data_IF_525322296714
#
_entry.id   IF_525322296714
#
_cell.length_a   1.000
_cell.length_b   1.000
_cell.length_c   1.000
_cell.angle_alpha   90.00
_cell.angle_beta   90.00
_cell.angle_gamma   90.00
#
_symmetry.space_group_name_H-M   'P 1'
#
loop_
_entity.id
_entity.type
_entity.pdbx_description
1 polymer ?
#
# COMPACT_ATOMS: atom_id res chain seq x y z
N UNK A 1 50.20 30.12 4.25
CA UNK A 1 50.65 30.70 2.90
C UNK A 1 52.27 30.43 2.85
N UNK A 2 52.92 29.27 3.75
CA UNK A 2 54.57 29.28 3.77
C UNK A 2 54.98 27.71 3.48
N UNK A 3 54.51 27.23 2.83
CA UNK A 3 55.00 26.55 2.18
C UNK A 3 55.56 26.04 1.03
N UNK A 4 54.57 26.43 0.00
CA UNK A 4 54.41 26.51 -1.61
C UNK A 4 55.83 26.71 -2.16
N UNK A 5 55.96 28.25 -1.53
CA UNK A 5 57.08 29.25 -2.62
C UNK A 5 58.93 28.26 -1.76
N UNK A 6 58.72 27.74 -0.52
CA UNK A 6 60.21 27.18 -0.65
C UNK A 6 59.93 25.73 -1.58
N UNK A 7 59.68 25.09 -1.55
CA UNK A 7 59.78 23.76 -2.56
C UNK A 7 59.68 24.11 -3.95
N UNK A 8 59.10 24.95 -4.20
CA UNK A 8 59.34 25.29 -5.95
C UNK A 8 60.69 26.24 -6.31
N UNK A 9 61.58 26.60 -4.99
CA UNK A 9 62.81 26.97 -4.98
C UNK A 9 64.02 25.79 -5.16
N UNK A 10 63.48 25.15 -4.38
CA UNK A 10 64.31 23.77 -3.73
C UNK A 10 64.14 23.15 -5.09
N UNK A 11 63.06 22.57 -5.88
CA UNK A 11 63.31 21.68 -7.44
C UNK A 11 63.85 22.84 -8.57
N UNK A 12 63.91 23.58 -8.29
CA UNK A 12 64.51 24.52 -9.33
C UNK A 12 66.03 24.87 -8.80
N UNK A 13 66.84 24.91 -7.48
CA UNK A 13 67.85 24.96 -6.80
C UNK A 13 68.43 23.42 -7.49
N UNK A 14 67.57 22.45 -7.00
CA UNK A 14 67.89 21.08 -7.63
C UNK A 14 68.43 20.65 -8.90
N UNK A 15 67.84 21.11 -9.36
CA UNK A 15 68.03 21.20 -11.38
C UNK A 15 69.06 21.86 -11.99
N UNK A 16 69.01 23.34 -11.43
CA UNK A 16 70.27 23.84 -11.79
C UNK A 16 71.63 23.37 -11.03
N UNK A 17 71.46 22.83 -10.15
CA UNK A 17 72.88 22.52 -9.44
C UNK A 17 73.16 20.82 -10.11
N UNK A 18 72.53 19.93 -10.52
CA UNK A 18 72.48 18.80 -10.85
C UNK A 18 72.83 19.43 -12.79
N UNK A 19 72.42 20.08 -13.45
CA UNK A 19 72.84 20.71 -14.58
C UNK A 19 74.14 21.27 -14.54
N UNK A 20 74.77 21.72 -13.75
CA UNK A 20 75.83 22.40 -13.11
C UNK A 20 76.92 20.73 -13.20
N UNK A 21 76.82 19.90 -12.58
CA UNK A 21 77.26 18.91 -11.97
C UNK A 21 77.17 18.07 -13.20
N UNK A 22 76.37 17.58 -14.18
CA UNK A 22 76.56 16.86 -15.34
C UNK A 22 77.61 17.81 -16.41
N UNK A 23 77.94 19.15 -16.33
CA UNK A 23 78.37 19.95 -17.54
C UNK A 23 79.81 19.87 -16.68
N UNK A 24 80.27 19.98 -15.60
CA UNK A 24 81.86 20.12 -15.03
C UNK A 24 82.37 18.79 -14.57
N UNK A 25 81.81 18.10 -14.34
CA UNK A 25 81.52 16.66 -14.19
C UNK A 25 82.01 15.64 -14.56
N UNK A 26 80.69 15.70 -15.13
CA UNK A 26 80.04 14.43 -16.22
C UNK A 26 80.52 14.57 -17.76
N UNK A 27 81.01 16.15 -18.27
CA UNK A 27 81.89 16.66 -19.21
C UNK A 27 82.88 16.54 -19.17
N UNK A 28 83.82 17.26 -18.04
CA UNK A 28 84.72 16.84 -17.33
C UNK A 28 85.23 18.56 -18.03
N UNK A 29 84.24 19.60 -17.92
CA UNK A 29 84.60 21.30 -18.29
C UNK A 29 84.99 21.98 -16.45
N UNK A 30 86.48 22.60 -17.22
CA UNK A 30 86.67 23.63 -16.23
C UNK A 30 85.57 24.41 -15.88
N UNK A 31 85.62 24.86 -15.08
CA UNK A 31 85.14 25.75 -13.82
C UNK A 31 85.60 27.49 -14.14
N UNK A 32 86.37 27.85 -15.19
CA UNK A 32 87.00 28.52 -15.58
C UNK A 32 86.01 28.93 -17.32
N UNK A 33 85.14 28.09 -17.92
CA UNK A 33 85.32 27.84 -19.16
C UNK A 33 83.45 28.32 -18.92
N UNK A 34 83.17 28.74 -17.80
CA UNK A 34 81.60 28.72 -17.14
C UNK A 34 81.49 30.55 -17.56
N UNK A 35 80.46 30.99 -18.25
CA UNK A 35 80.28 32.28 -18.36
C UNK A 35 81.02 32.73 -20.35
N UNK A 36 81.46 32.02 -20.80
CA UNK A 36 81.33 32.02 -22.06
C UNK A 36 79.90 31.99 -23.30
N UNK A 37 79.45 32.22 -23.84
CA UNK A 37 78.67 31.68 -24.91
C UNK A 37 78.66 30.62 -25.05
N UNK A 38 79.74 29.84 -25.80
CA UNK A 38 79.71 28.58 -25.59
C UNK A 38 79.12 27.58 -24.06
N UNK A 39 79.81 27.82 -23.23
CA UNK A 39 79.38 26.94 -22.26
C UNK A 39 77.83 27.40 -21.71
N UNK A 40 76.98 28.87 -22.04
CA UNK A 40 75.63 28.94 -22.32
C UNK A 40 74.94 28.21 -22.90
N UNK A 41 75.61 28.11 -24.50
CA UNK A 41 74.43 27.22 -25.18
C UNK A 41 74.50 25.73 -24.89
N UNK A 42 76.08 25.37 -24.49
CA UNK A 42 76.01 23.96 -23.80
C UNK A 42 75.26 23.24 -22.82
N UNK A 43 75.28 24.34 -21.80
CA UNK A 43 74.13 23.79 -20.57
C UNK A 43 72.88 24.14 -21.23
N UNK A 44 72.55 24.86 -21.88
CA UNK A 44 71.61 25.18 -22.33
C UNK A 44 70.40 23.87 -23.19
N UNK A 45 71.49 23.26 -24.34
CA UNK A 45 70.91 22.38 -24.31
C UNK A 45 71.07 21.12 -24.22
N UNK A 46 72.02 21.09 -22.91
CA UNK A 46 71.79 19.74 -21.40
C UNK A 46 70.35 19.98 -21.20
N UNK A 47 70.24 21.03 -20.25
CA UNK A 47 68.95 21.34 -19.30
C UNK A 47 67.19 20.60 -20.60
N UNK A 48 67.52 20.64 -22.27
CA UNK A 48 66.54 20.23 -22.73
C UNK A 48 66.73 18.57 -22.83
N UNK A 49 67.75 18.24 -22.22
CA UNK A 49 67.83 16.72 -23.12
C UNK A 49 67.81 15.72 -21.40
N UNK A 50 68.08 16.34 -20.06
CA UNK A 50 67.28 15.77 -19.44
C UNK A 50 66.46 16.03 -18.25
N UNK A 51 65.61 14.98 -17.64
CA UNK A 51 65.21 15.19 -16.93
C UNK A 51 65.45 14.45 -15.36
N UNK A 52 64.32 15.60 -14.75
CA UNK A 52 65.27 15.53 -13.24
C UNK A 52 63.72 15.35 -12.35
N UNK A 53 64.22 14.41 -11.44
CA UNK A 53 63.00 14.07 -10.31
C UNK A 53 62.91 15.55 -9.22
N UNK A 54 62.15 16.07 -8.53
CA UNK A 54 62.24 17.15 -7.63
C UNK A 54 61.54 16.64 -6.43
N UNK A 55 61.21 17.18 -5.65
CA UNK A 55 60.21 16.62 -4.34
C UNK A 55 59.20 16.57 -5.24
N UNK A 56 58.66 17.68 -6.16
CA UNK A 56 57.21 17.77 -6.43
C UNK A 56 56.74 16.89 -7.39
N UNK A 57 57.57 16.31 -8.25
CA UNK A 57 57.72 15.85 -9.39
C UNK A 57 58.65 15.81 -10.70
N UNK A 58 58.50 15.13 -11.61
CA UNK A 58 58.99 15.71 -12.64
C UNK A 58 59.57 16.55 -14.06
N UNK A 59 60.24 17.33 -13.68
CA UNK A 59 60.36 18.09 -14.42
C UNK A 59 61.56 18.06 -15.67
N UNK A 60 60.59 18.83 -16.87
CA UNK A 60 61.60 18.73 -18.81
C UNK A 60 61.63 20.20 -18.84
N UNK A 61 62.63 21.10 -19.05
CA UNK A 61 62.60 22.15 -20.36
C UNK A 61 62.51 21.91 -21.44
N UNK A 62 61.43 22.48 -22.44
CA UNK A 62 61.52 22.35 -23.54
C UNK A 62 62.08 23.50 -24.39
N UNK A 63 62.42 23.08 -25.52
CA UNK A 63 62.66 24.45 -26.39
C UNK A 63 61.23 24.47 -27.05
N UNK A 64 61.22 26.12 -27.98
CA UNK A 64 60.58 26.74 -28.65
C UNK A 64 60.67 26.14 -30.38
N UNK A 65 61.76 25.82 -30.56
CA UNK A 65 62.42 26.43 -32.14
C UNK A 65 62.30 24.97 -32.71
N UNK A 66 62.04 23.82 -32.75
CA UNK A 66 61.96 22.79 -33.43
C UNK A 66 60.62 22.03 -33.24
N UNK A 67 60.59 21.98 -34.44
CA UNK A 67 58.70 21.67 -34.73
C UNK A 67 58.98 20.19 -35.10
N UNK A 68 60.34 19.19 -34.80
CA UNK A 68 60.17 17.93 -35.35
C UNK A 68 59.71 16.32 -34.22
N UNK A 69 60.15 17.53 -32.81
CA UNK A 69 59.87 16.41 -32.13
C UNK A 69 58.24 16.13 -32.01
N UNK A 70 57.53 15.34 -32.19
CA UNK A 70 56.25 14.56 -31.89
C UNK A 70 55.93 14.75 -30.04
N UNK A 71 55.05 15.35 -29.67
CA UNK A 71 55.17 15.45 -28.17
C UNK A 71 54.74 14.04 -28.04
N UNK A 72 54.81 12.91 -26.82
CA UNK A 72 55.17 11.97 -26.78
C UNK A 72 53.26 11.58 -26.67
N UNK A 73 53.23 10.60 -27.39
CA UNK A 73 51.58 10.17 -27.53
C UNK A 73 51.05 9.88 -25.74
N UNK A 74 49.99 10.16 -25.57
CA UNK A 74 48.98 10.57 -24.55
C UNK A 74 49.21 9.22 -23.69
N UNK A 75 49.61 7.96 -23.28
CA UNK A 75 49.92 7.74 -22.41
C UNK A 75 51.14 8.05 -21.38
N UNK A 76 52.22 8.46 -21.32
CA UNK A 76 52.98 8.96 -19.88
C UNK A 76 52.90 10.03 -19.70
N UNK A 77 52.23 10.52 -18.34
CA UNK A 77 51.92 11.51 -17.22
C UNK A 77 51.67 11.27 -16.12
N UNK A 78 52.80 10.60 -15.66
CA UNK A 78 53.54 10.90 -14.94
C UNK A 78 53.91 12.56 -14.49
N UNK A 79 53.18 13.16 -14.09
CA UNK A 79 53.22 14.38 -12.96
C UNK A 79 54.68 15.33 -13.53
N UNK A 80 54.50 16.18 -14.58
CA UNK A 80 55.04 17.31 -15.06
C UNK A 80 54.68 18.47 -15.17
N UNK A 81 55.06 19.29 -13.80
CA UNK A 81 54.36 20.87 -13.61
C UNK A 81 55.34 21.59 -14.51
N UNK A 82 54.60 22.60 -14.53
CA UNK A 82 55.18 23.94 -15.52
C UNK A 82 55.23 24.98 -14.38
N UNK A 83 56.67 25.38 -14.47
CA UNK A 83 57.61 26.31 -13.95
C UNK A 83 57.36 27.67 -14.59
N UNK A 84 56.01 28.56 -14.75
CA UNK A 84 55.55 30.12 -15.00
C UNK A 84 54.31 30.33 -15.30
N UNK A 85 53.91 31.62 -14.84
CA UNK A 85 53.17 32.64 -15.25
C UNK A 85 52.66 33.43 -14.64
N UNK A 86 52.80 34.92 -15.29
CA UNK A 86 52.38 36.10 -15.05
C UNK A 86 52.37 36.93 -16.05
N UNK A 87 51.26 37.25 -16.56
CA UNK A 87 50.77 38.86 -16.25
C UNK A 87 49.13 38.98 -16.94
N UNK A 88 48.32 39.21 -15.73
CA UNK A 88 47.22 39.88 -15.92
C UNK A 88 46.40 40.02 -14.89
N UNK A 89 45.94 41.54 -14.32
CA UNK A 89 45.00 41.56 -13.21
C UNK A 89 43.74 41.05 -12.94
N UNK A 90 42.88 41.19 -12.09
CA UNK A 90 41.68 40.11 -12.23
C UNK A 90 40.55 40.38 -12.66
N UNK A 91 40.30 39.31 -13.73
CA UNK A 91 38.88 39.38 -14.57
C UNK A 91 39.51 39.01 -16.06
N UNK A 92 40.52 38.59 -16.61
CA UNK A 92 41.06 38.62 -17.75
C UNK A 92 42.59 37.77 -18.08
N UNK A 93 42.65 36.63 -17.96
CA UNK A 93 44.02 35.89 -17.79
C UNK A 93 43.80 34.53 -19.25
N UNK A 94 43.89 35.29 -20.41
CA UNK A 94 44.35 34.35 -21.27
C UNK A 94 45.76 34.15 -21.08
N UNK A 95 46.07 32.69 -21.13
CA UNK A 95 47.73 31.66 -21.20
C UNK A 95 48.10 32.03 -22.73
N UNK A 96 49.19 32.68 -22.73
CA UNK A 96 50.12 32.66 -23.93
C UNK A 96 50.65 31.81 -23.71
N UNK A 97 51.02 30.46 -24.90
CA UNK A 97 51.99 29.74 -25.10
C UNK A 97 53.31 30.37 -25.61
N UNK A 98 53.39 31.11 -25.92
CA UNK A 98 54.70 32.47 -26.76
C UNK A 98 54.21 33.75 -27.29
N UNK A 99 55.39 34.35 -26.93
CA UNK A 99 55.29 36.39 -27.50
C UNK A 99 55.36 36.23 -28.98
N UNK A 100 55.62 35.06 -29.93
CA UNK A 100 55.83 35.38 -31.54
C UNK A 100 54.24 34.37 -32.05
N UNK A 101 53.47 33.29 -31.01
CA UNK A 101 52.71 32.36 -32.19
C UNK A 101 51.61 33.43 -32.26
N UNK A 102 51.00 33.81 -33.59
CA UNK A 102 49.87 34.41 -33.32
C UNK A 102 48.21 33.22 -33.70
N UNK A 103 48.71 32.02 -33.16
CA UNK A 103 47.80 31.06 -33.25
C UNK A 103 47.31 31.03 -31.15
N UNK A 104 46.02 32.10 -31.19
CA UNK A 104 45.00 32.06 -30.02
C UNK A 104 44.20 30.83 -30.56
N UNK A 105 44.38 29.67 -29.33
CA UNK A 105 43.37 28.79 -29.07
C UNK A 105 42.60 29.60 -28.30
N UNK A 106 41.29 30.55 -28.18
CA UNK A 106 40.51 30.77 -27.51
C UNK A 106 39.77 29.82 -26.64
N UNK A 107 39.47 30.40 -25.42
CA UNK A 107 38.68 30.19 -24.61
C UNK A 107 37.11 30.18 -25.12
N UNK A 108 36.93 29.46 -26.25
CA UNK A 108 35.52 29.81 -26.98
C UNK A 108 34.75 28.33 -26.56
N UNK A 109 35.06 27.56 -25.72
CA UNK A 109 34.29 26.28 -25.46
C UNK A 109 33.93 25.84 -23.65
N UNK A 110 34.96 27.21 -23.30
CA UNK A 110 34.04 27.10 -21.37
C UNK A 110 35.43 27.48 -20.62
N UNK A 111 34.82 27.80 -19.41
CA UNK A 111 35.32 28.33 -18.72
C UNK A 111 35.58 27.38 -17.43
N UNK A 112 37.16 27.55 -17.10
CA UNK A 112 37.62 26.86 -15.95
C UNK A 112 37.59 27.50 -14.70
N UNK A 113 37.00 26.61 -13.53
CA UNK A 113 36.31 26.55 -12.23
C UNK A 113 38.07 26.11 -11.68
N UNK A 114 38.06 26.86 -10.15
CA UNK A 114 39.28 26.14 -9.41
C UNK A 114 38.63 25.08 -8.27
N UNK A 115 38.94 24.27 -8.75
CA UNK A 115 39.37 23.26 -7.33
C UNK A 115 40.68 22.30 -7.30
N UNK A 116 41.26 21.45 -6.83
CA UNK A 116 42.64 20.86 -6.41
C UNK A 116 43.20 20.61 -7.66
N UNK A 117 42.86 20.14 -9.40
CA UNK A 117 43.42 20.20 -10.45
C UNK A 117 42.81 21.16 -11.33
N UNK A 118 43.57 21.74 -12.42
CA UNK A 118 43.05 22.58 -13.32
C UNK A 118 42.16 21.55 -14.61
N UNK A 119 40.51 21.16 -14.73
CA UNK A 119 40.53 20.72 -15.70
C UNK A 119 39.69 21.91 -16.53
N UNK A 120 39.61 21.86 -18.08
CA UNK A 120 38.88 22.52 -19.36
C UNK A 120 37.83 22.39 -18.80
N UNK A 121 36.69 23.59 -19.41
CA UNK A 121 35.00 23.25 -19.04
C UNK A 121 34.59 22.07 -20.23
N UNK A 122 35.17 22.10 -21.10
CA UNK A 122 34.91 21.48 -22.10
C UNK A 122 35.41 19.79 -22.27
N UNK A 123 35.95 19.48 -21.39
CA UNK A 123 35.88 18.08 -20.62
C UNK A 123 34.54 17.79 -20.27
N UNK A 124 33.64 18.16 -19.77
CA UNK A 124 32.30 18.04 -19.77
C UNK A 124 32.30 17.57 -21.34
N UNK A 125 33.09 17.07 -21.75
CA UNK A 125 33.22 16.47 -23.78
C UNK A 125 32.10 15.09 -23.11
N UNK A 126 30.79 15.97 -23.06
CA UNK A 126 29.32 14.85 -22.65
C UNK A 126 29.33 13.15 -23.31
N UNK A 127 29.97 12.38 -21.82
CA UNK A 127 29.84 11.12 -22.15
C UNK A 127 28.34 10.99 -21.85
N UNK A 128 28.17 9.94 -23.36
CA UNK A 128 27.23 10.14 -23.86
C UNK A 128 26.00 9.07 -23.04
N UNK A 129 25.00 9.27 -22.92
CA UNK A 129 23.57 9.07 -22.18
C UNK A 129 23.81 7.51 -22.10
N UNK A 130 24.16 7.03 -20.55
CA UNK A 130 24.78 5.70 -19.87
C UNK A 130 26.17 5.71 -19.73
N UNK A 131 26.73 6.84 -19.91
CA UNK A 131 28.51 7.15 -19.59
C UNK A 131 28.65 7.87 -18.08
N UNK A 132 29.66 8.33 -17.97
CA UNK A 132 30.13 9.26 -16.73
C UNK A 132 31.31 9.37 -16.68
N UNK A 133 32.27 10.14 -16.29
CA UNK A 133 33.93 10.49 -16.53
C UNK A 133 34.10 10.13 -15.65
N UNK A 134 35.63 9.45 -15.81
CA UNK A 134 36.64 8.95 -15.00
C UNK A 134 38.10 9.28 -15.56
N UNK A 135 38.49 10.55 -14.90
CA UNK A 135 40.13 10.31 -14.22
C UNK A 135 40.92 9.67 -15.01
N UNK A 136 41.11 8.57 -14.67
CA UNK A 136 42.07 7.17 -15.48
C UNK A 136 41.14 6.62 -16.85
N UNK A 137 40.57 6.64 -17.07
CA UNK A 137 39.73 5.53 -17.70
C UNK A 137 38.55 6.17 -19.36
N UNK A 138 38.71 7.47 -18.74
CA UNK A 138 37.73 8.48 -19.86
C UNK A 138 36.34 8.38 -19.87
N UNK A 139 35.43 8.16 -20.64
CA UNK A 139 34.05 7.67 -20.46
C UNK A 139 33.40 6.03 -19.93
N UNK A 140 33.16 6.03 -18.53
CA UNK A 140 33.10 4.53 -18.21
C UNK A 140 31.35 4.34 -18.46
N UNK A 141 31.35 3.21 -18.50
CA UNK A 141 29.22 2.74 -18.63
C UNK A 141 29.14 2.62 -17.05
N UNK A 142 27.94 3.03 -16.95
CA UNK A 142 27.26 2.87 -15.50
C UNK A 142 27.02 1.43 -15.49
N UNK A 143 27.33 0.69 -14.65
CA UNK A 143 26.81 -0.29 -13.96
C UNK A 143 25.47 -0.83 -14.26
N UNK A 144 24.99 -2.29 -14.32
CA UNK A 144 23.92 -2.34 -13.87
C UNK A 144 23.27 -1.83 -12.56
N UNK A 145 21.60 -2.02 -12.67
CA UNK A 145 21.45 -1.04 -11.60
C UNK A 145 21.31 0.55 -11.78
N UNK A 146 22.30 1.15 -12.27
CA UNK A 146 22.61 2.01 -12.80
C UNK A 146 22.43 2.77 -13.53
N UNK A 147 22.23 4.60 -13.41
CA UNK A 147 22.18 5.38 -15.21
C UNK A 147 23.19 6.59 -14.90
N UNK A 148 22.73 6.99 -16.84
CA UNK A 148 23.29 8.04 -16.55
C UNK A 148 22.92 9.00 -17.18
N UNK A 149 22.25 10.67 -17.41
CA UNK A 149 21.57 10.75 -18.57
C UNK A 149 22.51 11.89 -18.96
N UNK A 150 22.72 12.32 -19.96
CA UNK A 150 23.83 13.09 -20.63
C UNK A 150 24.08 14.18 -20.19
N UNK A 151 25.58 14.17 -19.83
CA UNK A 151 26.17 15.08 -18.69
C UNK A 151 26.24 14.84 -17.31
N UNK A 152 25.65 13.79 -17.06
CA UNK A 152 25.84 13.37 -15.36
C UNK A 152 27.22 13.07 -14.80
N UNK A 153 27.81 13.51 -13.86
CA UNK A 153 28.99 13.45 -13.25
C UNK A 153 29.45 11.88 -12.92
N UNK A 154 28.03 11.16 -12.06
CA UNK A 154 27.94 10.36 -11.47
C UNK A 154 27.06 9.60 -11.52
N UNK A 155 27.27 8.19 -11.82
CA UNK A 155 26.25 6.57 -12.16
C UNK A 155 24.83 7.02 -10.84
N UNK A 156 24.22 7.31 -11.58
CA UNK A 156 23.03 7.33 -10.19
C UNK A 156 22.74 6.11 -10.31
N UNK A 157 22.13 5.20 -8.78
CA UNK A 157 20.71 4.16 -8.59
C UNK A 157 19.88 4.19 -9.56
N UNK A 158 19.30 3.09 -9.92
CA UNK A 158 17.92 3.13 -10.37
C UNK A 158 16.75 3.21 -8.78
N UNK A 159 15.71 3.88 -9.18
CA UNK A 159 14.97 4.33 -8.09
C UNK A 159 13.64 3.07 -8.05
N UNK A 160 13.26 2.75 -6.79
CA UNK A 160 12.03 1.75 -6.74
C UNK A 160 11.30 1.66 -7.65
N UNK A 161 11.00 0.85 -8.16
CA UNK A 161 9.92 0.75 -9.28
C UNK A 161 10.81 0.67 -10.58
N UNK A 162 11.69 1.42 -10.36
CA UNK A 162 12.89 0.81 -11.86
C UNK A 162 13.99 0.18 -11.53
N UNK A 163 14.93 -0.33 -12.97
CA UNK A 163 15.67 -1.31 -13.10
C UNK A 163 16.81 -0.84 -14.07
N UNK A 164 18.03 -1.27 -14.53
CA UNK A 164 18.67 -1.49 -15.27
C UNK A 164 19.43 -2.83 -15.54
N UNK A 165 18.74 -3.89 -16.26
CA UNK A 165 19.32 -5.29 -16.57
C UNK A 165 21.02 -5.07 -17.66
N UNK A 166 21.22 -3.50 -18.50
CA UNK A 166 22.46 -3.42 -18.65
C UNK A 166 23.17 -3.06 -18.36
N UNK A 167 24.91 -2.84 -18.71
CA UNK A 167 25.53 -0.96 -18.31
C UNK A 167 25.72 -0.36 -19.59
N UNK A 168 25.57 0.76 -19.26
CA UNK A 168 25.43 2.05 -20.59
C UNK A 168 24.43 2.60 -20.25
N UNK A 169 23.14 2.38 -19.69
CA UNK A 169 21.68 3.03 -19.80
C UNK A 169 21.61 4.38 -19.40
N UNK A 170 21.21 4.73 -20.49
CA UNK A 170 20.72 6.48 -20.20
C UNK A 170 19.45 6.84 -19.18
N UNK A 171 18.46 5.68 -19.25
CA UNK A 171 17.69 5.90 -18.15
C UNK A 171 17.32 4.35 -17.27
N UNK A 172 16.17 4.94 -16.69
CA UNK A 172 16.01 3.33 -15.94
C UNK A 172 15.10 2.72 -16.38
N UNK A 173 14.71 1.62 -16.74
CA UNK A 173 13.44 0.96 -17.28
C UNK A 173 12.34 0.89 -16.35
N UNK A 174 10.94 1.22 -15.96
CA UNK A 174 9.83 0.45 -15.27
C UNK A 174 9.90 -0.66 -15.21
N UNK A 175 9.43 -1.24 -13.87
CA UNK A 175 8.98 -2.44 -13.90
C UNK A 175 7.61 -2.47 -14.55
N UNK A 176 7.20 -3.74 -15.40
CA UNK A 176 6.11 -4.07 -16.24
C UNK A 176 5.16 -4.46 -14.79
N UNK A 177 3.90 -4.17 -15.63
CA UNK A 177 2.61 -4.43 -14.36
C UNK A 177 2.94 -6.09 -14.48
N UNK A 178 2.43 -6.45 -13.31
CA UNK A 178 2.60 -7.77 -12.76
C UNK A 178 3.43 -8.12 -11.91
N UNK A 179 5.23 -7.30 -12.11
CA UNK A 179 6.76 -7.17 -11.45
C UNK A 179 6.80 -5.57 -10.39
N UNK A 180 7.76 -6.00 -9.56
CA UNK A 180 7.97 -5.12 -8.25
C UNK A 180 9.27 -4.19 -8.31
N UNK A 181 9.58 -3.57 -8.07
CA UNK A 181 10.83 -3.65 -7.23
C UNK A 181 10.79 -2.62 -6.25
N UNK A 182 11.60 -3.21 -5.09
CA UNK A 182 11.95 -2.18 -3.43
C UNK A 182 12.79 -1.74 -3.26
N UNK A 183 14.04 -2.23 -4.10
CA UNK A 183 15.71 -2.37 -4.21
C UNK A 183 16.02 -1.18 -4.85
N UNK A 184 16.77 -0.37 -3.89
CA UNK A 184 17.50 1.28 -4.77
C UNK A 184 18.59 0.51 -5.39
N UNK A 185 18.82 0.29 -7.08
CA UNK A 185 19.79 0.15 -7.87
C UNK A 185 19.55 -1.13 -8.58
N UNK A 186 18.38 -1.77 -8.29
CA UNK A 186 18.13 -3.08 -8.67
C UNK A 186 18.45 -3.41 -10.58
N UNK A 187 19.08 -4.73 -10.85
CA UNK A 187 19.05 -4.88 -12.11
C UNK A 187 18.20 -5.85 -12.67
N UNK A 188 17.06 -5.58 -12.03
CA UNK A 188 15.61 -6.63 -12.27
C UNK A 188 14.41 -5.93 -11.54
N UNK A 189 13.28 -6.88 -12.04
CA UNK A 189 11.75 -6.45 -11.37
C UNK A 189 11.87 -7.93 -10.67
N UNK A 190 11.08 -7.66 -9.73
CA UNK A 190 10.80 -9.57 -9.53
C UNK A 190 8.92 -9.37 -9.73
N UNK A 191 8.72 -10.57 -9.86
CA UNK A 191 7.72 -11.03 -10.46
C UNK A 191 6.54 -11.04 -9.42
N UNK A 192 5.46 -10.29 -9.07
CA UNK A 192 4.27 -10.64 -8.05
C UNK A 192 3.94 -12.39 -7.87
N UNK A 193 3.83 -12.83 -6.50
CA UNK A 193 3.81 -13.94 -6.14
C UNK A 193 2.32 -14.62 -6.68
N UNK A 194 1.90 -15.50 -6.46
CA UNK A 194 0.47 -15.94 -6.68
C UNK A 194 -0.32 -15.61 -5.32
N UNK A 195 -1.41 -14.98 -5.76
CA UNK A 195 -2.49 -14.27 -4.54
C UNK A 195 -1.75 -12.97 -4.66
N UNK A 196 -1.31 -12.35 -5.57
CA UNK A 196 -1.08 -11.07 -5.84
C UNK A 196 -0.43 -10.85 -6.99
N UNK A 197 -0.88 -9.09 -7.19
CA UNK A 197 -1.14 -8.43 -8.86
C UNK A 197 -0.39 -7.05 -8.39
N UNK A 198 0.12 -6.56 -9.43
CA UNK A 198 0.35 -5.03 -9.58
C UNK A 198 0.25 -4.31 -10.57
N UNK A 199 -0.75 -3.76 -10.85
CA UNK A 199 -1.57 -2.72 -12.20
C UNK A 199 -0.73 -1.64 -12.80
N UNK A 200 0.11 -1.23 -11.98
CA UNK A 200 0.58 -0.09 -12.17
C UNK A 200 2.17 -0.71 -12.78
N UNK A 201 2.67 0.06 -13.58
CA UNK A 201 3.93 0.55 -14.18
C UNK A 201 4.85 0.97 -13.10
N UNK A 202 6.22 0.78 -12.15
CA UNK A 202 6.76 1.22 -11.32
C UNK A 202 6.58 0.98 -10.15
N UNK A 203 5.73 0.31 -10.00
CA UNK A 203 5.30 -1.06 -8.92
C UNK A 203 6.65 -1.07 -7.64
N UNK A 204 6.45 -0.60 -6.66
CA UNK A 204 7.39 -1.09 -5.24
C UNK A 204 7.10 -2.17 -4.78
N UNK A 205 5.94 -2.48 -5.21
CA UNK A 205 5.20 -4.01 -4.16
C UNK A 205 3.96 -4.50 -4.85
N UNK A 206 3.78 -5.66 -4.33
CA UNK A 206 2.48 -6.41 -5.28
C UNK A 206 1.36 -5.89 -3.81
N UNK A 207 0.01 -6.13 -4.60
CA UNK A 207 -1.04 -6.06 -3.65
C UNK A 207 -1.63 -7.25 -3.72
N UNK A 208 -2.32 -7.31 -2.93
CA UNK A 208 -3.05 -8.65 -2.40
C UNK A 208 -4.07 -8.80 -3.28
N UNK A 209 -4.85 -9.84 -3.91
CA UNK A 209 -5.98 -9.60 -4.94
C UNK A 209 -6.97 -9.32 -3.61
N UNK A 210 -8.18 -8.66 -3.82
CA UNK A 210 -8.89 -9.04 -3.14
C UNK A 210 -10.27 -9.85 -3.33
N UNK A 211 -11.08 -9.58 -1.94
CA UNK A 211 -12.14 -11.06 -1.69
C UNK A 211 -13.27 -10.78 -3.24
N UNK A 212 -13.04 -11.89 -3.83
CA UNK A 212 -13.56 -12.30 -4.85
C UNK A 212 -13.07 -12.66 -6.14
N UNK A 213 -11.79 -12.34 -5.63
CA UNK A 213 -10.64 -12.27 -7.06
C UNK A 213 -9.62 -13.39 -6.58
N UNK A 214 -8.85 -14.31 -7.48
CA UNK A 214 -7.68 -15.07 -7.43
C UNK A 214 -6.85 -14.50 -8.06
N UNK A 215 -5.51 -15.06 -8.15
CA UNK A 215 -4.01 -14.81 -8.85
C UNK A 215 -2.88 -16.23 -9.28
N UNK A 216 -3.76 -17.47 -9.45
CA UNK A 216 -2.74 -18.41 -9.85
C UNK A 216 -1.77 -18.38 -10.51
N UNK A 217 -1.56 -17.32 -11.14
CA UNK A 217 -0.17 -17.35 -12.19
C UNK A 217 0.39 -16.35 -11.19
N UNK A 218 2.25 -16.42 -11.26
CA UNK A 218 3.20 -15.19 -10.90
C UNK A 218 3.17 -14.28 -12.12
N UNK A 219 3.71 -12.62 -11.36
CA UNK A 219 3.78 -11.57 -12.88
C UNK A 219 2.43 -11.13 -13.50
N UNK A 220 1.59 -11.37 -12.78
CA UNK A 220 -0.03 -10.76 -13.01
C UNK A 220 -0.41 -9.29 -12.68
N UNK A 221 -0.88 -8.62 -13.75
CA UNK A 221 -1.09 -7.35 -13.98
C UNK A 221 -2.56 -6.93 -12.86
N UNK A 222 -3.31 -7.97 -12.93
CA UNK A 222 -4.94 -7.65 -12.62
C UNK A 222 -5.29 -9.62 -11.95
N UNK A 223 -5.88 -9.19 -10.73
CA UNK A 223 -6.42 -10.89 -10.24
C UNK A 223 -7.51 -11.24 -10.98
N UNK A 224 -8.01 -12.36 -11.67
CA UNK A 224 -8.90 -13.36 -12.14
C UNK A 224 -9.84 -13.19 -11.15
N UNK A 225 -11.20 -12.92 -11.81
CA UNK A 225 -12.65 -13.02 -10.98
C UNK A 225 -13.02 -14.45 -10.70
N UNK A 226 -13.71 -14.74 -9.52
CA UNK A 226 -14.43 -15.82 -9.48
C UNK A 226 -15.18 -15.95 -10.17
N UNK A 227 -15.83 -17.25 -10.00
CA UNK A 227 -16.94 -17.91 -11.31
C UNK A 227 -18.43 -17.06 -10.84
N UNK A 228 -19.07 -16.76 -11.80
CA UNK A 228 -20.51 -16.02 -10.94
C UNK A 228 -21.11 -16.84 -9.58
N UNK A 229 -21.60 -15.74 -8.97
CA UNK A 229 -22.15 -16.43 -7.39
C UNK A 229 -20.66 -16.39 -6.44
N UNK A 230 -19.44 -17.21 -7.28
CA UNK A 230 -18.87 -17.49 -6.18
C UNK A 230 -17.79 -16.86 -5.15
N UNK A 231 -16.94 -16.43 -4.05
CA UNK A 231 -16.20 -15.12 -3.53
C UNK A 231 -15.24 -16.10 -3.18
N UNK A 232 -14.23 -15.16 -2.39
CA UNK A 232 -13.21 -15.63 -1.70
C UNK A 232 -13.49 -15.37 -0.53
N UNK A 233 -12.99 -16.52 0.44
CA UNK A 233 -13.17 -16.03 2.30
C UNK A 233 -12.03 -14.92 2.57
N UNK A 234 -10.97 -14.98 1.79
CA UNK A 234 -10.04 -13.65 2.41
C UNK A 234 -9.41 -13.03 0.68
N UNK A 235 -8.58 -12.37 1.23
CA UNK A 235 -7.71 -11.27 0.61
C UNK A 235 -6.64 -12.44 0.00
N UNK A 236 -6.20 -12.35 -0.95
CA UNK A 236 -4.96 -12.68 -1.76
C UNK A 236 -4.91 -14.64 -1.94
N UNK A 237 -5.96 -14.96 -2.69
CA UNK A 237 -6.50 -15.95 -3.13
C UNK A 237 -5.55 -16.68 -3.93
N UNK A 238 -5.11 -18.16 -4.18
CA UNK A 238 -4.23 -18.37 -4.99
C UNK A 238 -4.77 -18.95 -6.18
N UNK A 239 -5.70 -19.53 -5.79
CA UNK A 239 -6.47 -20.42 -7.17
C UNK A 239 -7.82 -20.16 -7.05
N UNK A 240 -8.66 -20.91 -8.41
CA UNK A 240 -9.90 -20.76 -8.53
C UNK A 240 -10.68 -21.64 -7.23
N UNK A 241 -10.12 -22.69 -6.89
CA UNK A 241 -10.44 -23.51 -5.87
C UNK A 241 -10.54 -22.90 -4.05
N UNK A 242 -10.48 -21.60 -4.01
CA UNK A 242 -10.56 -20.70 -2.87
C UNK A 242 -11.94 -20.21 -3.34
N UNK A 243 -12.40 -20.07 -4.42
CA UNK A 243 -13.88 -19.39 -4.78
C UNK A 243 -14.69 -20.23 -4.49
N UNK A 244 -15.31 -19.92 -3.53
CA UNK A 244 -16.64 -20.72 -2.84
C UNK A 244 -17.96 -19.60 -2.70
N UNK A 245 -19.04 -20.76 -2.63
CA UNK A 245 -20.30 -19.99 -1.96
C UNK A 245 -20.36 -19.76 -0.56
N UNK A 246 -20.94 -18.18 -0.46
CA UNK A 246 -21.10 -17.81 0.48
C UNK A 246 -22.83 -17.53 1.09
N UNK A 247 -23.23 -18.55 0.41
CA UNK A 247 -25.09 -19.33 0.58
C UNK A 247 -24.85 -20.39 0.01
N UNK A 248 -26.24 -21.00 -0.30
CA UNK A 248 -26.49 -22.59 -0.82
C UNK A 248 -26.21 -22.19 -2.46
N UNK A 249 -25.54 -23.78 -2.30
CA UNK A 249 -25.46 -24.23 -4.03
C UNK A 249 -26.77 -24.75 -4.36
N UNK A 250 -27.07 -24.42 -5.84
CA UNK A 250 -28.61 -25.67 -6.18
C UNK A 250 -27.82 -25.22 -7.79
N UNK A 251 -27.63 -26.55 -8.28
CA UNK A 251 -27.50 -27.18 -9.66
C UNK A 251 -26.18 -26.83 -9.70
N UNK A 252 -25.25 -26.22 -9.02
CA UNK A 252 -24.08 -25.50 -9.31
C UNK A 252 -24.03 -24.18 -9.54
N UNK A 253 -25.23 -23.47 -9.59
CA UNK A 253 -25.39 -22.34 -8.97
C UNK A 253 -25.55 -21.83 -7.44
N UNK A 254 -24.19 -20.53 -7.39
CA UNK A 254 -24.27 -19.91 -6.04
C UNK A 254 -25.35 -18.92 -5.79
N UNK A 255 -26.27 -19.15 -5.02
CA UNK A 255 -27.43 -18.61 -4.66
C UNK A 255 -27.17 -17.88 -3.06
N UNK A 256 -26.79 -16.21 -3.45
CA UNK A 256 -27.25 -15.96 -2.08
C UNK A 256 -28.47 -14.85 -1.35
N UNK A 257 -28.99 -15.37 -1.17
CA UNK A 257 -30.40 -14.48 -0.42
C UNK A 257 -29.64 -13.20 0.61
N UNK A 258 -30.00 -11.82 0.30
CA UNK A 258 -30.21 -11.23 0.72
C UNK A 258 -31.42 -10.26 0.93
N UNK A 259 -31.27 -9.03 2.41
CA UNK A 259 -31.96 -8.53 2.69
C UNK A 259 -33.30 -9.21 3.25
N UNK A 260 -34.65 -9.28 3.58
CA UNK A 260 -35.64 -10.14 4.28
C UNK A 260 -35.93 -11.21 3.53
N UNK A 261 -35.42 -11.96 2.84
CA UNK A 261 -35.61 -13.10 2.11
C UNK A 261 -35.11 -14.89 2.75
N UNK A 262 -35.47 -15.91 2.22
CA UNK A 262 -34.95 -16.74 2.37
C UNK A 262 -35.07 -18.05 1.48
N UNK A 263 -33.75 -18.83 1.43
CA UNK A 263 -33.86 -19.68 0.12
C UNK A 263 -35.00 -20.65 0.27
N UNK A 264 -35.32 -21.26 -0.38
CA UNK A 264 -36.01 -22.17 -1.01
C UNK A 264 -36.03 -22.80 -2.39
N UNK A 265 -36.03 -23.82 -2.71
CA UNK A 265 -35.53 -24.67 -4.00
C UNK A 265 -34.80 -23.72 -5.36
N UNK A 266 -33.87 -23.44 -5.07
CA UNK A 266 -33.03 -22.24 -5.93
C UNK A 266 -33.34 -21.25 -5.87
N UNK A 267 -34.44 -20.40 -5.40
CA UNK A 267 -34.88 -19.01 -5.66
C UNK A 267 -34.70 -18.33 -4.01
N UNK A 268 -34.53 -17.05 -3.92
CA UNK A 268 -35.11 -16.35 -2.85
C UNK A 268 -36.18 -15.98 -2.77
N UNK A 269 -36.84 -16.24 -1.69
CA UNK A 269 -38.39 -16.47 -1.45
C UNK A 269 -38.39 -15.02 -0.52
N UNK A 270 -39.53 -13.46 -0.54
CA UNK A 270 -39.72 -13.04 0.30
C UNK A 270 -40.05 -13.83 1.46
N UNK A 271 -39.47 -13.58 2.76
CA UNK A 271 -40.13 -14.01 3.85
C UNK A 271 -41.40 -13.49 3.98
N UNK A 272 -42.06 -14.56 5.46
CA UNK A 272 -43.70 -13.99 5.20
C UNK A 272 -44.08 -13.34 6.41
N UNK A 273 -44.53 -12.30 6.30
CA UNK A 273 -45.31 -11.67 7.62
C UNK A 273 -44.96 -11.89 8.73
N UNK A 274 -44.49 -11.26 9.57
CA UNK A 274 -44.04 -11.67 10.97
C UNK A 274 -42.85 -12.31 11.25
N UNK A 275 -42.26 -12.60 10.06
CA UNK A 275 -40.60 -12.89 9.91
C UNK A 275 -39.65 -12.27 9.92
N UNK A 276 -38.38 -12.34 10.14
CA UNK A 276 -37.38 -11.64 9.65
C UNK A 276 -36.46 -12.80 9.03
N UNK A 277 -36.24 -12.49 8.04
CA UNK A 277 -35.00 -13.83 7.38
C UNK A 277 -33.56 -12.65 6.96
N UNK A 278 -32.84 -13.41 7.46
CA UNK A 278 -31.35 -13.01 6.94
C UNK A 278 -30.84 -13.87 5.64
N UNK A 279 -31.30 -14.43 4.74
CA UNK A 279 -31.04 -15.25 3.80
C UNK A 279 -30.14 -16.61 4.14
N UNK A 280 -30.00 -17.01 5.30
CA UNK A 280 -30.13 -17.91 5.85
C UNK A 280 -31.43 -19.27 6.30
N UNK A 281 -31.37 -20.74 6.26
CA UNK A 281 -32.45 -21.17 6.58
C UNK A 281 -32.95 -21.19 8.39
N UNK A 282 -32.53 -20.02 8.88
CA UNK A 282 -33.31 -19.73 10.28
C UNK A 282 -33.58 -18.45 10.14
N UNK A 283 -35.03 -18.32 10.76
CA UNK A 283 -35.85 -16.87 10.72
C UNK A 283 -36.11 -16.80 12.08
N UNK A 284 -35.87 -15.07 12.48
CA UNK A 284 -36.40 -14.97 13.91
C UNK A 284 -37.98 -14.17 13.25
N UNK A 285 -38.73 -14.82 14.51
CA UNK A 285 -39.84 -14.48 15.24
C UNK A 285 -40.43 -13.31 15.16
N UNK A 286 -41.44 -12.47 14.53
CA UNK A 286 -41.45 -11.21 15.41
C UNK A 286 -42.24 -11.19 16.44
N UNK A 287 -42.07 -9.60 17.47
CA UNK A 287 -43.46 -9.96 18.38
C UNK A 287 -44.93 -9.69 18.15
N UNK A 288 -45.87 -10.89 18.31
CA UNK A 288 -47.20 -10.91 18.12
C UNK A 288 -47.61 -12.10 17.01
N UNK A 289 -46.34 -13.06 16.49
CA UNK A 289 -46.22 -14.22 15.58
C UNK A 289 -45.74 -15.06 16.87
N UNK A 290 -45.76 -16.44 15.93
CA UNK A 290 -45.77 -17.75 16.24
C UNK A 290 -45.60 -18.15 15.56
N UNK A 291 -44.52 -18.97 15.14
CA UNK A 291 -44.14 -20.50 14.16
C UNK A 291 -43.72 -21.69 15.12
N UNK A 292 -43.69 -22.43 14.51
CA UNK A 292 -43.32 -23.65 15.26
C UNK A 292 -41.70 -24.17 14.78
N UNK A 293 -41.16 -25.13 15.35
CA UNK A 293 -40.07 -25.49 15.29
C UNK A 293 -39.80 -26.81 13.99
N UNK A 294 -40.90 -27.58 13.91
CA UNK A 294 -40.92 -28.86 12.58
C UNK A 294 -41.24 -27.76 10.94
N UNK A 295 -41.79 -26.19 11.48
CA UNK A 295 -42.53 -25.52 10.39
C UNK A 295 -41.84 -24.60 10.83
N UNK A 296 -40.80 -23.57 11.11
CA UNK A 296 -40.41 -22.54 11.29
C UNK A 296 -41.07 -21.29 10.68
N UNK A 297 -41.59 -21.69 8.97
CA UNK A 297 -41.68 -20.79 8.02
C UNK A 297 -43.50 -20.54 8.12
N UNK A 298 -44.05 -21.44 8.77
CA UNK A 298 -45.90 -21.39 8.84
C UNK A 298 -45.59 -20.07 10.08
N UNK A 299 -46.14 -19.07 9.42
CA UNK A 299 -46.53 -18.56 10.52
C UNK A 299 -47.78 -17.95 10.99
N UNK A 300 -48.52 -18.25 12.39
CA UNK A 300 -49.92 -17.84 13.03
C UNK A 300 -49.58 -16.40 13.64
N UNK A 301 -50.57 -15.97 13.34
CA UNK A 301 -50.89 -14.55 14.46
C UNK A 301 -51.52 -14.68 15.93
N UNK A 302 -50.82 -14.19 16.65
CA UNK A 302 -51.98 -14.79 18.11
C UNK A 302 -52.66 -13.79 18.48
N UNK A 303 -53.41 -14.17 19.11
CA UNK A 303 -54.50 -13.47 19.96
C UNK A 303 -54.78 -13.69 21.40
N UNK A 304 -54.71 -12.95 22.13
CA UNK A 304 -53.88 -11.45 22.09
C UNK A 304 -52.52 -11.61 21.78
N UNK A 305 -52.04 -10.53 21.59
CA UNK A 305 -50.58 -10.52 20.32
C UNK A 305 -49.68 -10.47 21.39
N UNK A 306 -49.95 -10.25 22.48
CA UNK A 306 -48.68 -10.58 23.90
C UNK A 306 -48.60 -11.40 24.49
N UNK A 307 -49.72 -12.65 23.85
CA UNK A 307 -49.27 -14.13 23.98
C UNK A 307 -48.19 -14.99 23.27
N UNK A 308 -47.71 -13.89 22.29
CA UNK A 308 -46.45 -14.40 21.43
C UNK A 308 -45.45 -12.98 21.62
N UNK A 309 -44.15 -13.70 22.40
CA UNK A 309 -43.07 -12.44 22.80
C UNK A 309 -42.18 -11.97 21.26
N UNK A 310 -42.20 -13.02 20.51
CA UNK A 310 -41.45 -13.48 19.16
C UNK A 310 -40.21 -14.22 19.70
N UNK A 311 -39.12 -14.24 19.21
CA UNK A 311 -37.98 -14.66 19.05
C UNK A 311 -37.11 -15.83 18.20
N UNK A 312 -37.25 -17.05 19.03
CA UNK A 312 -36.74 -18.58 18.03
C UNK A 312 -38.30 -18.94 17.98
N UNK A 313 -38.37 -19.72 17.16
CA UNK A 313 -39.11 -20.80 16.72
C UNK A 313 -39.76 -21.82 18.14
N UNK A 314 -41.10 -21.81 18.08
CA UNK A 314 -41.92 -22.48 19.21
C UNK A 314 -41.33 -21.67 20.63
N UNK A 315 -41.54 -20.51 21.01
CA UNK A 315 -41.56 -19.34 22.09
C UNK A 315 -43.05 -19.22 22.43
N UNK A 316 -43.59 -19.20 23.40
CA UNK A 316 -44.91 -18.35 24.27
C UNK A 316 -44.52 -17.63 25.71
N UNK A 317 -45.46 -16.48 25.15
CA UNK A 317 -45.34 -15.82 26.60
C UNK A 317 -46.03 -16.62 27.76
N UNK A 318 -45.84 -16.58 29.13
CA UNK A 318 -46.26 -17.22 29.86
C UNK A 318 -46.70 -18.23 30.15
N UNK A 319 -45.59 -19.56 29.77
CA UNK A 319 -45.54 -20.55 30.13
C UNK A 319 -46.48 -21.46 28.94
N UNK A 320 -47.26 -20.59 27.98
CA UNK A 320 -48.82 -21.17 27.28
C UNK A 320 -47.55 -22.04 26.36
N UNK A 321 -48.47 -22.68 25.68
CA UNK A 321 -48.09 -24.28 24.66
C UNK A 321 -49.45 -24.27 23.91
N UNK A 322 -49.07 -24.51 22.95
CA UNK A 322 -49.99 -25.06 21.29
C UNK A 322 -49.77 -24.01 20.82
N UNK A 323 -50.48 -24.03 19.25
CA UNK A 323 -50.47 -23.35 18.29
C UNK A 323 -51.56 -22.79 18.11
N UNK A 324 -51.95 -21.03 18.08
CA UNK A 324 -50.73 -20.37 18.39
C UNK A 324 -50.80 -20.11 20.15
N UNK A 325 -50.12 -20.36 21.04
CA UNK A 325 -50.16 -20.10 22.29
C UNK A 325 -51.19 -19.93 23.16
N UNK A 326 -52.06 -20.29 22.90
CA UNK A 326 -53.59 -20.27 23.96
C UNK A 326 -54.28 -20.84 24.64
N UNK A 327 -53.03 -22.03 24.78
CA UNK A 327 -53.63 -23.39 25.80
C UNK A 327 -52.44 -23.41 27.33
N UNK A 328 -52.71 -23.60 28.11
CA UNK A 328 -51.77 -23.62 29.30
C UNK A 328 -52.06 -25.39 29.51
N UNK A 329 -50.53 -25.59 29.89
CA UNK A 329 -50.01 -27.16 29.98
C UNK A 329 -51.29 -27.79 31.16
N UNK A 330 -51.37 -29.05 30.92
CA UNK A 330 -52.51 -29.80 31.53
C UNK A 330 -51.87 -29.51 32.92
N UNK A 331 -53.47 -29.03 33.95
CA UNK A 331 -53.40 -28.86 34.99
C UNK A 331 -53.45 -27.55 35.14
N UNK A 332 -53.28 -26.75 34.26
CA UNK A 332 -53.01 -25.26 34.97
C UNK A 332 -53.75 -24.31 33.99
N UNK A 333 -53.84 -23.28 34.61
CA UNK A 333 -55.22 -22.49 34.22
C UNK A 333 -54.75 -20.52 33.59
N UNK A 334 -54.92 -20.03 32.84
CA UNK A 334 -54.21 -18.78 33.12
C UNK A 334 -54.70 -17.67 34.13
N UNK A 335 -53.97 -17.36 34.81
CA UNK A 335 -53.90 -16.26 36.04
C UNK A 335 -52.43 -14.80 35.41
N UNK A 336 -54.14 -13.81 35.67
CA UNK A 336 -52.98 -12.35 35.37
C UNK A 336 -52.23 -12.58 34.06
N UNK A 337 -50.92 -13.23 34.06
CA UNK A 337 -50.01 -13.25 33.05
C UNK A 337 -49.33 -14.35 32.62
N UNK A 338 -49.54 -15.41 33.56
CA UNK A 338 -48.68 -16.87 33.71
C UNK A 338 -49.47 -17.61 33.95
N UNK A 339 -49.45 -19.17 33.27
CA UNK A 339 -50.08 -20.26 33.12
C UNK A 339 -49.52 -20.95 34.58
N UNK A 340 -50.90 -20.88 35.72
CA UNK A 340 -50.41 -21.17 37.12
C UNK A 340 -51.14 -22.66 37.33
N UNK A 341 -51.27 -23.03 38.68
CA UNK A 341 -52.05 -24.44 38.83
C UNK A 341 -52.93 -24.19 39.20
N UNK A 342 -54.10 -24.83 38.72
CA UNK A 342 -55.32 -24.52 39.31
C UNK A 342 -55.33 -25.17 40.93
N UNK A 343 -55.35 -23.87 41.63
CA UNK A 343 -55.54 -24.08 43.30
C UNK A 343 -57.30 -24.47 43.70
N UNK A 344 -57.23 -25.31 44.48
CA UNK A 344 -58.52 -25.79 45.49
C UNK A 344 -59.78 -24.75 45.69
N UNK A 345 -59.43 -23.46 45.43
CA UNK A 345 -60.26 -22.37 45.70
C UNK A 345 -60.97 -21.83 44.40
N UNK A 346 -60.49 -22.42 43.06
CA UNK A 346 -61.35 -22.23 41.56
C UNK A 346 -62.68 -23.68 41.80
N UNK A 347 -62.74 -24.57 42.64
CA UNK A 347 -63.80 -25.33 42.76
C UNK A 347 -64.81 -24.87 43.69
N UNK A 348 -64.38 -23.83 44.45
CA UNK A 348 -64.85 -23.13 45.47
C UNK A 348 -66.08 -22.05 45.01
N UNK A 349 -65.47 -21.77 43.52
CA UNK A 349 -66.64 -21.14 43.21
C UNK A 349 -67.83 -21.61 42.52
N UNK A 350 -67.64 -23.22 41.64
CA UNK A 350 -68.44 -23.91 41.67
C UNK A 350 -69.63 -24.38 42.33
N UNK A 351 -68.66 -25.04 43.50
CA UNK A 351 -69.55 -25.33 44.79
C UNK A 351 -70.70 -24.46 45.15
N UNK A 352 -70.26 -23.10 45.55
CA UNK A 352 -70.68 -21.83 45.47
C UNK A 352 -72.12 -21.45 45.16
N UNK A 353 -71.54 -21.50 43.91
CA UNK A 353 -72.82 -21.47 42.41
C UNK A 353 -73.60 -22.73 42.31
N UNK A 354 -73.17 -24.24 42.70
CA UNK A 354 -74.31 -25.24 42.99
C UNK A 354 -75.35 -24.88 44.33
N UNK A 355 -74.34 -24.53 45.36
CA UNK A 355 -74.85 -24.50 46.91
C UNK A 355 -75.78 -23.24 46.77
N UNK A 356 -75.71 -22.06 45.98
CA UNK A 356 -76.43 -20.78 45.64
C UNK A 356 -77.91 -21.31 44.90
N UNK A 357 -77.82 -22.34 43.81
CA UNK A 357 -78.73 -22.88 43.07
C UNK A 357 -79.49 -23.88 43.71
N UNK A 358 -79.50 -24.77 44.55
CA UNK A 358 -79.93 -25.75 45.28
C UNK A 358 -80.61 -24.70 46.69
N UNK A 359 -80.20 -23.47 47.16
CA UNK A 359 -81.19 -23.01 47.79
C UNK A 359 -81.62 -21.67 47.29
N UNK A 360 -81.83 -21.16 46.32
CA UNK A 360 -82.19 -19.81 45.73
C UNK A 360 -83.33 -20.53 44.84
N UNK A 361 -82.75 -21.60 44.27
CA UNK A 361 -84.25 -22.33 42.96
C UNK A 361 -85.55 -22.63 44.28
N UNK A 362 -85.36 -23.92 45.41
CA UNK A 362 -86.82 -23.88 46.53
C UNK A 362 -86.35 -22.30 46.92
N UNK A 363 -86.11 -21.61 47.52
CA UNK A 363 -86.54 -20.05 48.20
C UNK A 363 -87.14 -19.26 46.75
N UNK A 364 -87.02 -19.42 46.17
CA UNK A 364 -88.41 -19.02 44.64
C UNK A 364 -89.38 -19.44 44.38
N UNK A 365 -89.18 -20.60 43.98
CA UNK A 365 -90.66 -21.50 44.65
C UNK A 365 -91.35 -21.20 45.53
N UNK A 366 -90.50 -21.61 46.86
CA UNK A 366 -91.74 -20.93 47.98
C UNK A 366 -92.16 -19.50 47.73
N UNK A 367 -91.51 -18.63 47.30
CA UNK A 367 -91.90 -17.44 47.39
C UNK A 367 -93.02 -16.81 46.65
N UNK A 368 -92.77 -17.89 45.13
CA UNK A 368 -94.00 -17.70 44.08
C UNK A 368 -95.12 -18.55 44.08
N UNK A 369 -95.13 -19.29 45.43
CA UNK A 369 -96.00 -19.82 45.93
C UNK A 369 -97.08 -19.56 46.86
N UNK A 370 -96.48 -18.61 47.84
CA UNK A 370 -96.67 -18.20 48.54
C UNK A 370 -98.03 -16.78 48.43
N UNK A 371 -99.28 -16.95 49.51
CA UNK A 371 -100.33 -16.53 48.94
C UNK A 371 -100.19 -15.06 49.10
N UNK A 372 -99.36 -14.74 49.43
CA UNK A 372 -99.43 -12.99 49.64
C UNK A 372 -98.58 -11.89 48.75
N UNK A 373 -97.86 -12.96 48.03
CA UNK A 373 -97.24 -12.16 46.63
C UNK A 373 -97.36 -11.70 45.30
N UNK A 374 -98.70 -12.52 45.17
CA UNK A 374 -99.68 -12.02 43.92
C UNK A 374 -99.48 -10.31 43.53
N UNK A 375 -99.52 -9.40 44.55
CA UNK A 375 -98.78 -7.76 44.28
C UNK A 375 -97.98 -7.16 44.29
N UNK A 376 -96.44 -8.42 44.63
CA UNK A 376 -95.49 -7.57 44.42
C UNK A 376 -94.47 -7.77 43.38
N UNK A 377 -95.01 -9.55 42.84
CA UNK A 377 -93.90 -9.32 41.69
C UNK A 377 -94.57 -8.81 40.13
N UNK A 378 -95.19 -7.92 39.85
CA UNK A 378 -95.79 -6.79 39.08
C UNK A 378 -94.84 -5.73 38.98
N UNK A 379 -94.46 -5.04 40.46
CA UNK A 379 -93.54 -4.31 40.58
C UNK A 379 -91.80 -4.45 40.60
N UNK A 380 -91.51 -5.85 40.49
CA UNK A 380 -90.01 -6.25 40.43
C UNK A 380 -89.94 -6.90 38.80
N UNK A 381 -91.11 -7.14 37.86
CA UNK A 381 -90.93 -7.58 36.78
C UNK A 381 -90.96 -5.98 36.38
N UNK A 382 -91.79 -4.85 36.54
CA UNK A 382 -91.43 -3.63 35.81
C UNK A 382 -90.23 -3.20 36.06
N UNK A 383 -89.62 -3.06 37.16
CA UNK A 383 -88.25 -2.61 37.65
C UNK A 383 -87.30 -3.32 36.63
N UNK A 384 -87.15 -4.45 36.82
CA UNK A 384 -86.59 -5.66 35.92
C UNK A 384 -86.31 -4.78 34.29
N UNK A 385 -87.53 -5.12 33.50
CA UNK A 385 -88.10 -4.76 32.21
C UNK A 385 -87.38 -3.05 31.89
N UNK A 386 -87.45 -2.05 33.09
CA UNK A 386 -86.96 -0.51 32.93
C UNK A 386 -85.51 -0.65 33.20
N UNK A 387 -84.76 -1.17 34.04
CA UNK A 387 -83.07 -1.76 33.77
C UNK A 387 -82.74 -2.29 32.80
N UNK A 388 -83.12 -3.25 31.83
CA UNK A 388 -82.75 -3.79 30.98
C UNK A 388 -83.07 -2.65 29.39
N UNK A 389 -83.92 -1.57 29.29
CA UNK A 389 -84.22 -1.20 28.37
C UNK A 389 -83.04 0.31 28.64
N UNK A 390 -82.70 0.78 29.60
CA UNK A 390 -81.86 1.52 30.08
C UNK A 390 -80.40 0.96 29.51
N UNK A 391 -80.11 -0.11 29.62
CA UNK A 391 -79.02 -0.59 29.71
C UNK A 391 -78.77 -0.71 28.27
N UNK A 392 -80.10 -1.34 27.05
CA UNK A 392 -79.67 -0.92 25.92
C UNK A 392 -79.60 0.40 25.05
N UNK A 393 -79.97 1.93 25.62
CA UNK A 393 -80.42 2.87 25.42
C UNK A 393 -78.28 3.67 25.77
N UNK A 394 -77.76 2.84 26.47
CA UNK A 394 -76.28 3.29 26.68
C UNK A 394 -75.30 2.83 26.16
N UNK A 395 -75.93 2.23 24.49
CA UNK A 395 -74.55 1.67 23.73
C UNK A 395 -74.30 2.45 22.28
#
# INVERSE_FOLDING_TARGET
MCGLVTSMTYDGLWHLTSLLHAYLIEQNHSLSELGTTTSRSDLYEMSLGKDYMGLTGRVRQFNSIEPTTIPPSFGDRDGVQLIRQITGGPGNADVVWSPYDTRRVPCSTGTCALGAAWVPSDRIAQCAAGTVFSVQLGCIACEAGKYASAGMLECEPCGVGTFTNVSGMAACHPCAPGSFNNVLGADGCEDCSQGFFANESESTGCMQCPIGRYAAQRGLATCAECPPGLTTFSRGALDSDACLCQGELYEGQCVVCTGNTRYEAGACIPCSEGLTCNGAGTAVVQNGFFTDTAAPFDVYRCLPIESCPGGLPGTCAGGRIGIPCTQCPAGQAWNTDVCADCTAFSLGGWLLSGIVGVVTIPALYYMMNMKQTAKATTMLATSCALAMTISMLQN
#
